data_IF_982988210502
#
_entry.id   IF_982988210502
#
_cell.length_a   1.000
_cell.length_b   1.000
_cell.length_c   1.000
_cell.angle_alpha   90.00
_cell.angle_beta   90.00
_cell.angle_gamma   90.00
#
_symmetry.space_group_name_H-M   'P 1'
#
loop_
_entity.id
_entity.type
_entity.pdbx_description
1 polymer ?
#
# COMPACT_ATOMS: atom_id res chain seq x y z
N UNK A 1 -15.78 46.60 -12.36
CA UNK A 1 -15.42 45.18 -12.36
C UNK A 1 -15.51 44.27 -11.00
N UNK A 2 -16.76 43.91 -10.71
CA UNK A 2 -17.69 42.88 -11.74
C UNK A 2 -17.91 41.84 -10.87
N UNK A 3 -19.00 41.68 -10.29
CA UNK A 3 -19.11 40.25 -9.48
C UNK A 3 -19.56 39.01 -9.95
N UNK A 4 -20.06 39.06 -11.69
CA UNK A 4 -20.03 38.00 -12.53
C UNK A 4 -18.33 37.45 -12.88
N UNK A 5 -17.49 37.92 -12.75
CA UNK A 5 -15.88 37.57 -13.27
C UNK A 5 -15.14 36.57 -11.97
N UNK A 6 -15.92 37.18 -11.19
CA UNK A 6 -15.18 36.10 -9.73
C UNK A 6 -15.98 34.77 -9.74
N UNK A 7 -17.62 34.90 -9.89
CA UNK A 7 -18.13 33.70 -9.99
C UNK A 7 -17.69 32.65 -11.91
N UNK A 8 -17.51 33.49 -12.24
CA UNK A 8 -16.99 32.81 -13.66
C UNK A 8 -15.38 32.08 -13.51
N UNK A 9 -14.47 32.98 -12.76
CA UNK A 9 -13.85 32.07 -11.98
C UNK A 9 -13.13 31.46 -10.96
N UNK A 10 -14.26 31.02 -10.03
CA UNK A 10 -14.97 30.10 -9.20
C UNK A 10 -15.68 29.17 -9.73
N UNK A 11 -16.20 28.85 -10.67
CA UNK A 11 -17.12 27.83 -11.19
C UNK A 11 -15.79 27.68 -12.67
N UNK A 12 -14.72 28.30 -13.18
CA UNK A 12 -13.59 27.28 -13.72
C UNK A 12 -12.73 26.61 -13.11
N UNK A 13 -12.75 27.21 -11.66
CA UNK A 13 -12.10 26.24 -10.70
C UNK A 13 -12.55 24.86 -10.30
N UNK A 14 -13.62 24.46 -10.12
CA UNK A 14 -15.13 23.68 -9.93
C UNK A 14 -14.78 23.18 -11.32
N UNK A 15 -14.79 23.17 -12.13
CA UNK A 15 -15.20 22.67 -13.67
C UNK A 15 -13.57 21.78 -13.53
N UNK A 16 -12.68 22.64 -13.41
CA UNK A 16 -11.42 21.48 -13.42
C UNK A 16 -10.82 20.83 -12.26
N UNK A 17 -11.62 21.19 -11.35
CA UNK A 17 -11.74 20.32 -10.20
C UNK A 17 -12.55 19.10 -10.43
N UNK A 18 -13.27 19.16 -10.93
CA UNK A 18 -14.72 17.52 -11.58
C UNK A 18 -13.62 16.95 -12.60
N UNK A 19 -12.84 17.87 -13.86
CA UNK A 19 -12.28 17.43 -14.87
C UNK A 19 -11.04 16.14 -14.40
N UNK A 20 -10.67 16.65 -13.26
CA UNK A 20 -9.58 16.36 -12.40
C UNK A 20 -10.02 14.99 -12.06
N UNK A 21 -11.38 14.95 -11.06
CA UNK A 21 -12.03 13.55 -10.44
C UNK A 21 -12.83 12.55 -11.57
N UNK A 22 -12.80 13.11 -12.55
CA UNK A 22 -13.78 12.53 -13.67
C UNK A 22 -12.53 11.58 -14.94
N UNK A 23 -10.94 12.93 -14.55
CA UNK A 23 -10.46 11.80 -15.62
C UNK A 23 -10.34 10.21 -15.07
N UNK A 24 -10.37 8.90 -16.16
CA UNK A 24 -10.59 7.85 -16.27
C UNK A 24 -9.20 7.95 -15.13
N UNK A 25 -9.47 6.80 -13.85
CA UNK A 25 -8.64 6.49 -13.45
C UNK A 25 -7.03 5.81 -13.79
N UNK A 26 -6.19 6.63 -14.25
CA UNK A 26 -4.39 6.29 -14.44
C UNK A 26 -4.50 5.58 -13.38
N UNK A 27 -4.58 5.02 -12.60
CA UNK A 27 -4.07 3.91 -11.50
C UNK A 27 -3.77 2.92 -12.62
N UNK A 28 -3.96 2.27 -14.17
CA UNK A 28 -3.62 1.75 -14.78
C UNK A 28 -2.71 1.70 -15.54
N UNK A 29 -1.68 2.14 -15.06
CA UNK A 29 -0.39 1.58 -15.96
C UNK A 29 -0.18 0.97 -15.11
N UNK A 30 -0.37 -0.50 -15.85
CA UNK A 30 -0.40 -1.63 -14.98
C UNK A 30 1.32 -1.82 -14.63
N UNK A 31 1.72 -1.84 -13.57
CA UNK A 31 3.34 -2.54 -13.35
C UNK A 31 2.80 -3.84 -13.71
N UNK A 32 3.95 -4.15 -14.60
CA UNK A 32 4.06 -5.50 -15.00
C UNK A 32 4.85 -6.50 -13.39
N UNK A 33 3.60 -6.87 -13.14
CA UNK A 33 4.21 -7.41 -11.73
C UNK A 33 4.84 -8.73 -11.77
N UNK A 34 4.35 -9.37 -13.22
CA UNK A 34 4.26 -11.09 -12.95
C UNK A 34 5.69 -11.27 -12.47
N UNK A 35 6.69 -10.30 -12.37
CA UNK A 35 8.69 -11.20 -11.02
C UNK A 35 7.70 -11.47 -10.37
N UNK A 36 6.42 -10.52 -9.38
CA UNK A 36 6.54 -10.73 -8.10
C UNK A 36 5.18 -12.23 -7.87
N UNK A 37 4.43 -12.14 -9.47
CA UNK A 37 3.54 -13.80 -9.28
C UNK A 37 4.16 -15.01 -9.86
N UNK A 38 5.07 -15.17 -9.93
CA UNK A 38 6.03 -16.29 -10.85
C UNK A 38 7.07 -16.78 -10.12
N UNK A 39 7.56 -15.98 -9.57
CA UNK A 39 8.93 -16.48 -8.21
C UNK A 39 8.53 -16.10 -6.69
N UNK A 40 8.25 -16.98 -5.81
CA UNK A 40 8.65 -16.69 -4.41
C UNK A 40 7.98 -15.14 -4.00
N UNK A 41 6.48 -14.96 -4.52
CA UNK A 41 6.09 -13.82 -4.03
C UNK A 41 6.05 -13.21 -3.30
N UNK A 42 7.31 -12.05 -3.11
CA UNK A 42 7.25 -11.26 -1.77
C UNK A 42 6.32 -10.51 -1.03
N UNK A 43 5.89 -10.37 -0.06
CA UNK A 43 6.61 -10.92 1.30
C UNK A 43 5.87 -12.37 1.17
N UNK A 44 5.03 -12.99 0.57
CA UNK A 44 4.32 -14.28 0.66
C UNK A 44 3.18 -14.35 0.11
N UNK A 45 2.47 -15.51 -0.58
CA UNK A 45 1.72 -15.68 -1.57
C UNK A 45 0.62 -15.66 -0.78
N UNK A 46 -0.05 -14.78 0.74
CA UNK A 46 -1.04 -14.76 1.58
C UNK A 46 -0.92 -13.33 1.34
N UNK A 47 -0.17 -12.41 0.58
CA UNK A 47 -0.65 -11.33 0.50
C UNK A 47 -0.67 -10.50 -1.15
N UNK A 48 -1.63 -9.84 -0.81
CA UNK A 48 -1.97 -8.91 -2.22
C UNK A 48 -1.10 -7.28 -1.88
N UNK A 49 -0.10 -7.13 -3.18
CA UNK A 49 0.01 -6.18 -3.22
C UNK A 49 -1.38 -4.63 -3.78
N UNK A 50 -0.90 -3.98 -2.96
CA UNK A 50 -1.81 -3.06 -3.21
C UNK A 50 -1.47 -1.49 -3.80
N UNK A 51 -0.27 -1.33 -3.39
CA UNK A 51 0.17 0.19 -3.89
C UNK A 51 1.68 0.77 -3.33
N UNK A 52 2.67 1.76 -3.91
CA UNK A 52 3.28 2.13 -3.68
C UNK A 52 2.37 3.61 -2.55
N UNK A 53 3.36 3.98 -1.58
CA UNK A 53 2.86 4.98 -0.83
C UNK A 53 3.12 6.39 -1.59
N UNK A 54 3.56 6.38 -2.34
CA UNK A 54 4.40 8.16 -2.95
C UNK A 54 3.78 7.67 -4.55
N UNK A 55 3.64 9.17 -4.70
CA UNK A 55 3.16 9.11 -6.06
C UNK A 55 4.33 10.01 -7.28
N UNK A 56 4.95 9.37 -7.80
CA UNK A 56 6.56 9.37 -8.36
C UNK A 56 6.09 10.17 -9.77
N UNK A 57 5.01 10.67 -10.08
CA UNK A 57 5.10 11.38 -11.23
C UNK A 57 4.72 12.91 -10.58
N UNK A 58 4.09 12.99 -9.47
CA UNK A 58 4.23 14.22 -8.49
C UNK A 58 5.56 14.59 -8.18
N UNK A 59 6.60 15.73 -9.32
CA UNK A 59 7.50 16.03 -8.53
C UNK A 59 7.62 17.00 -7.43
N UNK A 60 7.01 16.95 -6.56
CA UNK A 60 7.04 17.95 -5.32
C UNK A 60 8.42 18.30 -4.70
N UNK A 61 9.16 17.24 -4.25
CA UNK A 61 10.56 17.68 -3.86
C UNK A 61 11.36 17.41 -4.81
N UNK A 62 12.83 18.24 -4.45
CA UNK A 62 13.74 17.93 -5.10
C UNK A 62 14.23 16.34 -4.48
N UNK A 63 14.93 15.45 -5.07
CA UNK A 63 15.99 14.36 -4.96
C UNK A 63 16.63 14.11 -3.44
N UNK A 64 17.78 15.70 -3.55
CA UNK A 64 18.49 16.16 -2.57
C UNK A 64 17.98 16.98 -1.68
N UNK A 65 16.80 17.23 -1.95
CA UNK A 65 16.19 18.14 -0.40
C UNK A 65 16.74 17.79 0.67
N UNK A 66 16.73 18.63 1.68
CA UNK A 66 16.92 17.87 3.25
C UNK A 66 15.60 17.14 3.94
N UNK A 67 14.31 17.23 3.51
CA UNK A 67 13.16 16.52 3.73
C UNK A 67 12.88 15.21 2.80
N UNK A 68 13.71 15.03 1.27
CA UNK A 68 13.83 14.09 0.84
C UNK A 68 14.64 13.07 1.84
N UNK A 69 15.82 13.71 1.69
CA UNK A 69 16.96 12.93 2.93
C UNK A 69 16.38 12.49 4.20
N UNK A 70 15.64 13.70 4.99
CA UNK A 70 15.28 12.85 6.10
C UNK A 70 13.87 11.64 6.05
N UNK A 71 12.61 11.73 4.85
CA UNK A 71 12.31 11.22 4.50
C UNK A 71 12.51 9.66 4.02
N UNK A 72 13.81 9.93 3.29
CA UNK A 72 14.50 8.19 3.19
C UNK A 72 14.97 7.34 4.15
N UNK A 73 15.74 7.88 5.07
CA UNK A 73 16.20 7.55 6.01
C UNK A 73 15.16 7.51 7.38
N UNK A 74 14.15 7.83 7.48
CA UNK A 74 12.90 7.57 7.96
C UNK A 74 12.55 6.10 7.50
N UNK A 75 12.30 5.71 6.47
CA UNK A 75 11.66 4.66 5.69
C UNK A 75 12.95 3.80 6.12
N UNK A 76 13.77 3.88 5.64
CA UNK A 76 15.07 2.99 5.77
C UNK A 76 14.98 2.44 7.06
N UNK A 77 15.12 3.10 8.08
CA UNK A 77 15.30 2.78 9.35
C UNK A 77 13.90 2.47 9.68
N UNK A 78 12.87 2.28 9.39
CA UNK A 78 11.61 1.68 9.89
C UNK A 78 11.77 0.18 9.47
N UNK A 79 12.33 0.24 7.79
CA UNK A 79 12.10 -0.80 7.13
C UNK A 79 13.06 -1.92 7.52
N UNK A 80 14.11 -0.93 8.44
CA UNK A 80 15.28 -1.90 9.07
C UNK A 80 15.20 -2.59 10.30
N UNK A 81 14.31 -2.82 10.92
CA UNK A 81 13.44 -3.52 12.17
C UNK A 81 12.52 -4.61 11.36
N UNK A 82 12.58 -4.87 9.92
CA UNK A 82 11.54 -5.99 10.01
C UNK A 82 12.13 -7.19 10.24
N UNK A 83 11.55 -7.87 10.79
CA UNK A 83 11.77 -9.02 11.11
C UNK A 83 12.06 -10.46 10.03
N UNK A 84 13.17 -11.37 10.35
CA UNK A 84 13.58 -12.18 9.05
C UNK A 84 13.54 -11.34 7.74
N UNK A 85 14.51 -12.22 6.36
CA UNK A 85 15.08 -11.62 5.32
C UNK A 85 14.13 -10.52 4.60
N UNK A 86 13.18 -10.33 4.92
CA UNK A 86 11.76 -9.94 4.32
C UNK A 86 12.04 -8.07 4.12
N UNK A 87 12.73 -7.29 5.43
CA UNK A 87 12.79 -6.34 5.36
C UNK A 87 10.89 -5.60 5.35
N UNK A 88 9.98 -6.28 6.09
CA UNK A 88 8.55 -5.75 5.63
C UNK A 88 8.29 -6.09 7.59
N UNK A 89 7.26 -4.46 8.09
CA UNK A 89 6.93 -4.53 9.18
C UNK A 89 5.28 -4.59 9.13
N UNK A 90 4.39 -4.75 10.26
CA UNK A 90 2.76 -4.76 10.15
C UNK A 90 2.78 -3.13 10.23
N UNK A 91 1.60 -2.77 10.03
CA UNK A 91 1.71 -1.30 10.14
C UNK A 91 0.94 -0.73 11.85
N UNK A 92 0.74 -1.93 12.35
CA UNK A 92 0.88 -1.44 13.63
C UNK A 92 2.70 -1.46 14.58
N UNK A 93 3.49 -1.99 14.06
CA UNK A 93 4.98 -1.77 14.60
C UNK A 93 5.56 -0.94 13.43
N UNK A 94 5.19 -0.40 12.49
CA UNK A 94 5.69 0.93 11.73
C UNK A 94 5.22 2.20 12.49
N UNK A 95 3.82 2.65 12.56
CA UNK A 95 3.30 3.06 13.68
C UNK A 95 3.99 3.01 14.98
N UNK A 96 3.82 3.55 15.98
CA UNK A 96 4.73 3.58 17.12
C UNK A 96 6.49 4.12 16.74
N UNK A 97 6.61 3.90 15.73
CA UNK A 97 8.01 4.28 14.76
C UNK A 97 8.00 6.27 14.49
N UNK A 98 7.69 6.93 15.84
CA UNK A 98 7.72 8.65 15.61
C UNK A 98 8.26 9.00 14.26
N UNK A 99 9.59 8.74 14.28
CA UNK A 99 10.18 9.13 12.43
C UNK A 99 9.69 8.93 11.78
N UNK A 100 9.16 7.88 11.25
CA UNK A 100 8.14 7.18 10.73
C UNK A 100 6.82 7.78 10.42
N UNK A 101 6.23 8.32 11.43
CA UNK A 101 4.89 8.97 11.81
C UNK A 101 5.52 10.39 10.66
N UNK A 102 6.45 10.96 11.46
CA UNK A 102 6.90 12.69 11.13
C UNK A 102 7.19 12.63 9.19
N UNK A 103 7.63 11.68 9.17
CA UNK A 103 7.45 11.54 7.54
C UNK A 103 6.45 11.49 6.60
N UNK A 104 5.50 10.59 7.37
CA UNK A 104 4.08 10.54 6.40
C UNK A 104 3.50 11.91 6.19
N UNK A 105 3.18 11.79 5.08
CA UNK A 105 2.20 12.77 4.48
C UNK A 105 0.40 12.28 5.07
N UNK A 106 -0.31 13.53 5.41
CA UNK A 106 -1.21 13.34 6.39
C UNK A 106 -2.45 12.39 5.71
N UNK A 107 -2.35 12.22 4.04
CA UNK A 107 -3.17 11.04 3.57
C UNK A 107 -2.65 10.09 3.38
N UNK A 108 -1.16 9.64 3.85
CA UNK A 108 -0.25 8.18 4.06
C UNK A 108 -0.15 7.91 5.40
N UNK A 109 -1.10 9.05 6.29
CA UNK A 109 -1.07 8.78 7.58
C UNK A 109 -2.52 7.78 7.88
N UNK A 110 -3.81 9.26 7.54
CA UNK A 110 -5.03 8.77 7.39
C UNK A 110 -5.42 7.88 6.71
N UNK A 111 -4.45 7.05 5.73
CA UNK A 111 -4.70 5.89 5.25
C UNK A 111 -4.65 4.85 6.02
N UNK A 112 -3.15 5.04 6.68
CA UNK A 112 -2.51 3.42 7.04
C UNK A 112 -3.44 3.34 8.51
N UNK A 113 -3.65 4.26 9.13
CA UNK A 113 -4.68 4.41 10.47
C UNK A 113 -5.88 3.49 10.03
N UNK A 114 -6.56 3.51 8.69
CA UNK A 114 -7.26 2.54 7.94
C UNK A 114 -7.42 1.31 7.47
N UNK A 115 -5.98 0.77 7.61
CA UNK A 115 -5.64 -0.30 7.08
C UNK A 115 -5.72 -1.31 8.56
N UNK A 116 -5.70 -2.91 8.45
CA UNK A 116 -5.66 -3.53 9.04
C UNK A 116 -3.80 -3.43 9.74
N UNK A 117 -4.08 -3.83 11.16
CA UNK A 117 -2.71 -3.81 11.64
C UNK A 117 -2.09 -4.95 11.22
N UNK A 118 -2.33 -5.99 10.83
CA UNK A 118 -1.57 -6.57 9.93
C UNK A 118 -1.38 -6.80 9.00
N UNK A 119 -1.91 -5.58 8.05
CA UNK A 119 -0.92 -4.95 6.69
C UNK A 119 0.42 -4.87 6.82
N UNK A 120 1.62 -5.51 5.85
CA UNK A 120 3.04 -5.41 5.57
C UNK A 120 2.87 -4.22 4.70
N UNK A 121 3.91 -3.31 5.50
CA UNK A 121 4.67 -2.50 4.71
C UNK A 121 6.20 -2.78 4.74
N UNK A 122 6.70 -2.30 3.48
CA UNK A 122 8.13 -2.88 2.95
C UNK A 122 8.44 -1.87 1.84
N UNK A 123 9.72 -2.19 0.92
CA UNK A 123 10.32 -1.59 0.33
C UNK A 123 9.97 -1.55 -0.86
N UNK A 124 9.89 -0.45 -1.67
CA UNK A 124 9.40 0.17 -2.72
C UNK A 124 9.85 0.43 -3.97
N UNK A 125 9.31 -0.44 -5.18
CA UNK A 125 10.47 -0.50 -6.27
C UNK A 125 9.45 0.06 -7.73
N UNK A 126 10.41 0.81 -8.66
CA UNK A 126 9.81 0.80 -10.11
C UNK A 126 9.51 0.01 -10.87
N UNK A 127 8.90 0.28 -12.45
CA UNK A 127 9.15 -0.79 -13.58
C UNK A 127 10.49 -1.47 -13.58
N UNK A 128 11.64 -0.71 -13.43
CA UNK A 128 12.49 -1.26 -13.77
C UNK A 128 13.76 -2.17 -12.43
N UNK A 129 12.43 -2.66 -11.61
CA UNK A 129 13.13 -2.59 -10.42
C UNK A 129 14.13 -2.19 -9.04
N UNK A 130 14.35 -0.87 -9.78
CA UNK A 130 14.80 0.18 -9.08
C UNK A 130 14.33 0.58 -7.27
N UNK A 131 14.93 0.50 -6.56
CA UNK A 131 14.33 1.08 -5.31
C UNK A 131 13.91 2.52 -4.93
N UNK A 132 13.17 2.59 -4.39
CA UNK A 132 11.95 3.76 -4.46
C UNK A 132 12.19 4.56 -3.33
N UNK A 133 13.46 5.41 -2.41
CA UNK A 133 13.65 5.39 -0.85
C UNK A 133 12.36 5.93 -0.74
N UNK A 134 12.03 7.11 -1.69
CA UNK A 134 10.80 7.83 -0.94
C UNK A 134 9.97 7.52 -0.47
N UNK A 135 9.37 6.27 -0.87
CA UNK A 135 8.12 5.06 -0.75
C UNK A 135 8.58 3.90 -0.29
N UNK A 136 7.13 3.72 0.11
CA UNK A 136 7.12 2.28 0.97
C UNK A 136 5.84 1.60 -0.17
N UNK A 137 5.95 0.10 -0.21
CA UNK A 137 4.89 -1.01 -0.79
C UNK A 137 3.69 -0.98 0.37
N UNK A 138 2.66 -1.15 0.10
CA UNK A 138 1.61 -1.86 1.38
C UNK A 138 1.37 -3.41 0.67
N UNK A 139 0.99 -4.38 1.33
CA UNK A 139 1.06 -5.54 1.00
C UNK A 139 -0.39 -5.68 2.02
N UNK A 140 -1.74 -6.26 1.43
CA UNK A 140 -2.80 -7.09 2.40
C UNK A 140 -2.58 -7.96 3.01
N UNK A 141 -2.93 -8.60 3.96
CA UNK A 141 -3.19 -10.26 4.10
C UNK A 141 -4.27 -10.88 3.13
N UNK A 142 -4.29 -11.44 2.48
CA UNK A 142 -5.84 -12.37 1.87
C UNK A 142 -6.55 -12.62 3.35
N UNK A 143 -7.73 -12.84 3.14
CA UNK A 143 -8.95 -13.71 3.87
C UNK A 143 -8.29 -14.84 3.23
N UNK A 144 -7.71 -16.04 4.30
CA UNK A 144 -7.79 -17.08 4.50
C UNK A 144 -8.91 -17.94 4.24
N UNK A 145 -9.40 -18.67 3.23
CA UNK A 145 -10.43 -19.25 3.00
C UNK A 145 -11.02 -20.06 3.55
N UNK A 146 -11.67 -19.62 4.78
CA UNK A 146 -12.46 -20.54 5.65
C UNK A 146 -12.75 -22.00 5.11
N UNK A 147 -12.07 -23.04 5.41
CA UNK A 147 -11.89 -24.03 5.19
C UNK A 147 -13.89 -24.87 5.81
N UNK A 148 -14.75 -24.50 5.05
CA UNK A 148 -16.24 -25.12 5.45
C UNK A 148 -15.64 -26.81 5.56
N UNK A 149 -15.93 -27.01 7.10
CA UNK A 149 -15.96 -28.13 7.62
C UNK A 149 -16.94 -29.27 7.13
N UNK A 150 -16.43 -30.22 6.43
CA UNK A 150 -16.91 -31.29 6.01
C UNK A 150 -17.25 -32.51 7.32
N UNK A 151 -18.51 -31.90 7.93
CA UNK A 151 -18.99 -32.11 9.07
C UNK A 151 -20.54 -32.65 8.43
N UNK A 152 -20.52 -33.86 7.89
CA UNK A 152 -21.80 -34.41 7.66
C UNK A 152 -21.39 -35.89 8.00
N UNK A 153 -21.59 -36.46 8.90
CA UNK A 153 -21.11 -38.10 9.07
C UNK A 153 -22.39 -38.85 9.42
N UNK A 154 -22.64 -40.29 9.08
CA UNK A 154 -22.89 -41.06 9.02
C UNK A 154 -22.65 -42.33 8.73
N UNK A 155 -22.22 -43.62 9.14
CA UNK A 155 -22.74 -44.31 10.27
C UNK A 155 -22.07 -44.92 11.10
N UNK A 156 -21.85 -45.54 12.20
CA UNK A 156 -21.04 -46.76 12.89
C UNK A 156 -22.15 -47.93 11.98
N UNK A 157 -21.29 -48.65 11.62
CA UNK A 157 -22.01 -50.17 11.70
C UNK A 157 -21.40 -51.27 12.57
N UNK A 158 -22.29 -52.29 13.42
CA UNK A 158 -21.71 -52.60 14.31
C UNK A 158 -20.71 -54.16 13.55
N UNK A 159 -20.36 -54.58 14.17
CA UNK A 159 -19.72 -55.99 14.42
C UNK A 159 -20.56 -57.27 14.16
N UNK A 160 -20.23 -58.03 13.30
CA UNK A 160 -20.84 -59.53 12.87
C UNK A 160 -20.11 -60.55 12.57
N UNK A 161 -19.60 -61.72 13.25
CA UNK A 161 -18.89 -62.93 13.31
C UNK A 161 -18.89 -63.67 11.39
N UNK A 162 -17.86 -64.01 11.20
CA UNK A 162 -17.80 -65.08 11.05
C UNK A 162 -16.53 -65.77 11.14
#
# INVERSE_FOLDING_TARGET
>A
MGKKDDVNKLLGNLKSSAETANAPAIYTREVNLSYYKENHAWPGRNYIYIGNSFNIKKKIQSPNSRESRKRAACIAMMLAKGKGNRSCLSVGEALQHEGFKECLSRFEYDWLVREAHETLLGPAYNDKGELLPLAFTVWRKMPTPVQQNSKQGKKLAKAGKA
#
